data_IF_076346514677
#
_entry.id   IF_076346514677
#
_cell.length_a   1.000
_cell.length_b   1.000
_cell.length_c   1.000
_cell.angle_alpha   90.00
_cell.angle_beta   90.00
_cell.angle_gamma   90.00
#
_symmetry.space_group_name_H-M   'P 1'
#
loop_
_entity.id
_entity.type
_entity.pdbx_description
1 polymer ?
#
# COMPACT_ATOMS: atom_id res chain seq x y z
N UNK A 1 -15.65 -3.71 -6.37
CA UNK A 1 -15.19 -5.22 -6.51
C UNK A 1 -14.19 -5.11 -5.04
N UNK A 2 -14.62 -6.32 -4.62
CA UNK A 2 -13.62 -6.50 -3.09
C UNK A 2 -12.82 -7.73 -3.75
N UNK A 3 -11.31 -7.35 -3.96
CA UNK A 3 -10.65 -9.02 -4.34
C UNK A 3 -10.28 -9.01 -3.08
N UNK A 4 -9.78 -8.61 -1.86
CA UNK A 4 -9.21 -9.03 -0.49
C UNK A 4 -10.15 -9.41 0.24
N UNK A 5 -11.51 -9.19 0.50
CA UNK A 5 -12.38 -9.86 1.42
C UNK A 5 -12.39 -11.65 1.01
N UNK A 6 -12.36 -12.05 0.17
CA UNK A 6 -12.21 -13.37 -0.36
C UNK A 6 -11.00 -13.94 0.14
N UNK A 7 -10.20 -13.33 0.21
CA UNK A 7 -8.91 -14.17 0.51
C UNK A 7 -8.00 -13.85 1.42
N UNK A 8 -8.68 -12.62 2.63
CA UNK A 8 -8.36 -11.83 3.58
C UNK A 8 -8.02 -12.84 4.29
N UNK A 9 -9.04 -14.31 5.27
CA UNK A 9 -8.09 -14.93 6.30
C UNK A 9 -7.00 -15.74 5.83
N UNK A 10 -6.68 -15.85 4.34
CA UNK A 10 -5.27 -16.26 3.89
C UNK A 10 -4.25 -15.82 4.47
N UNK A 11 -4.42 -13.92 3.69
CA UNK A 11 -3.54 -13.03 4.05
C UNK A 11 -2.83 -12.75 5.27
N UNK A 12 -3.79 -12.93 6.39
CA UNK A 12 -3.64 -12.51 7.80
C UNK A 12 -3.09 -13.60 8.20
N UNK A 13 -3.42 -14.96 7.85
CA UNK A 13 -2.25 -16.35 8.40
C UNK A 13 -0.69 -16.28 7.71
N UNK A 14 -0.46 -15.05 6.92
CA UNK A 14 0.81 -14.98 6.64
C UNK A 14 1.66 -14.11 7.27
N UNK A 15 3.15 -14.53 8.02
CA UNK A 15 3.69 -14.36 8.89
C UNK A 15 4.95 -13.09 8.47
N UNK A 16 5.19 -13.93 7.30
CA UNK A 16 6.74 -13.06 6.38
C UNK A 16 5.86 -11.78 5.54
N UNK A 17 6.66 -10.50 6.10
CA UNK A 17 5.99 -9.45 5.83
C UNK A 17 6.52 -9.64 3.99
N UNK A 18 7.36 -9.82 3.07
CA UNK A 18 7.83 -9.95 2.12
C UNK A 18 6.94 -11.20 1.69
N UNK A 19 6.37 -12.29 2.23
CA UNK A 19 5.08 -12.95 1.19
C UNK A 19 4.33 -12.02 1.16
N UNK A 20 3.51 -11.77 2.22
CA UNK A 20 2.35 -11.36 2.49
C UNK A 20 2.17 -10.10 1.49
N UNK A 21 3.28 -9.54 1.58
CA UNK A 21 3.56 -8.29 0.01
C UNK A 21 3.10 -8.66 -1.17
N UNK A 22 4.31 -10.07 -1.57
CA UNK A 22 3.92 -10.82 -3.08
C UNK A 22 2.75 -11.01 -3.24
N UNK A 23 1.74 -11.67 -1.83
CA UNK A 23 0.51 -12.05 -2.01
C UNK A 23 -0.29 -11.45 -2.64
N UNK A 24 -0.30 -10.15 -1.49
CA UNK A 24 -1.32 -9.09 -1.98
C UNK A 24 -1.08 -8.37 -3.47
N UNK A 25 -0.18 -8.40 -3.68
CA UNK A 25 0.28 -8.00 -4.85
C UNK A 25 -0.15 -8.60 -6.48
N UNK A 26 -0.71 -10.39 -6.02
CA UNK A 26 -1.18 -11.21 -6.89
C UNK A 26 -2.10 -11.30 -7.16
N UNK A 27 -3.28 -10.33 -5.95
CA UNK A 27 -4.50 -10.45 -5.54
C UNK A 27 -4.74 -9.34 -6.92
N UNK A 28 -3.82 -8.48 -6.31
CA UNK A 28 -4.61 -6.90 -7.20
C UNK A 28 -3.66 -6.67 -8.67
N UNK A 29 -3.11 -7.47 -9.13
CA UNK A 29 -2.26 -7.44 -10.14
C UNK A 29 -2.82 -6.74 -11.29
N UNK A 30 -4.05 -7.45 -11.61
CA UNK A 30 -4.95 -6.56 -12.94
C UNK A 30 -5.12 -5.22 -12.64
N UNK A 31 -4.68 -4.66 -11.46
CA UNK A 31 -5.38 -2.87 -11.69
C UNK A 31 -3.92 -1.86 -11.46
N UNK A 32 -2.38 -2.75 -11.83
CA UNK A 32 -1.42 -1.93 -12.22
C UNK A 32 -2.18 -0.30 -13.14
N UNK A 33 -1.49 0.55 -12.25
CA UNK A 33 -1.97 1.55 -13.14
C UNK A 33 -1.19 2.78 -12.43
N UNK A 34 -0.63 4.11 -12.95
CA UNK A 34 0.16 5.05 -11.78
C UNK A 34 -0.73 5.84 -11.28
N UNK A 35 -0.45 6.43 -10.33
CA UNK A 35 -1.16 7.40 -9.28
C UNK A 35 -2.03 8.52 -9.96
N UNK A 36 -3.30 8.30 -9.74
CA UNK A 36 -4.17 9.14 -10.21
C UNK A 36 -4.73 10.05 -8.84
N UNK A 37 -4.84 11.15 -9.37
CA UNK A 37 -5.61 11.60 -8.17
C UNK A 37 -7.43 11.30 -7.94
N UNK A 38 -7.71 11.47 -6.83
CA UNK A 38 -9.02 10.86 -6.41
C UNK A 38 -9.06 9.40 -6.19
N UNK A 39 -8.08 8.69 -6.62
CA UNK A 39 -8.08 7.02 -7.15
C UNK A 39 -7.27 6.75 -4.77
N UNK A 40 -7.21 5.58 -5.09
CA UNK A 40 -6.57 4.88 -3.92
C UNK A 40 -5.61 3.67 -3.98
N UNK A 41 -3.96 3.76 -3.37
CA UNK A 41 -3.11 3.41 -4.10
C UNK A 41 -2.63 2.23 -3.18
N UNK A 42 -1.34 1.35 -3.42
CA UNK A 42 -0.82 0.65 -2.57
C UNK A 42 0.16 0.55 -3.58
N UNK A 43 1.67 0.35 -2.80
CA UNK A 43 2.93 0.25 -3.74
C UNK A 43 3.72 0.08 -2.69
N UNK A 44 5.09 -0.24 -3.25
CA UNK A 44 6.17 -0.65 -2.01
C UNK A 44 7.08 0.97 -2.72
N UNK A 45 7.71 1.08 -1.12
CA UNK A 45 8.19 2.67 -1.46
C UNK A 45 9.46 2.54 -0.14
N UNK A 46 10.77 3.17 -0.86
CA UNK A 46 11.76 3.12 0.09
C UNK A 46 11.61 4.78 0.89
N UNK A 47 11.38 4.65 2.21
CA UNK A 47 11.44 5.43 2.43
C UNK A 47 12.97 6.33 3.51
N UNK A 48 12.65 7.36 3.72
CA UNK A 48 14.10 8.01 4.67
C UNK A 48 14.74 7.23 5.99
N UNK A 49 13.32 6.81 6.49
CA UNK A 49 13.42 6.34 7.72
C UNK A 49 12.21 5.22 7.99
N UNK A 50 12.22 4.14 8.06
CA UNK A 50 11.19 2.91 8.10
C UNK A 50 11.20 2.68 9.22
N UNK A 51 9.86 2.41 10.36
CA UNK A 51 9.88 2.04 11.67
C UNK A 51 8.84 0.37 11.28
N UNK A 52 7.56 0.95 10.57
CA UNK A 52 6.70 -0.56 10.39
C UNK A 52 6.92 -0.79 8.94
N UNK A 53 6.61 -1.73 8.38
CA UNK A 53 6.15 -2.59 7.24
C UNK A 53 5.15 -1.09 6.38
N UNK A 54 4.47 -0.65 7.38
CA UNK A 54 3.37 0.42 6.58
C UNK A 54 4.47 2.03 6.09
N UNK A 55 5.41 1.68 6.14
CA UNK A 55 5.80 3.05 5.68
C UNK A 55 6.80 2.27 4.43
N UNK A 56 7.28 0.92 4.44
CA UNK A 56 7.27 0.56 2.99
C UNK A 56 6.26 0.20 2.06
N UNK A 57 5.58 -0.02 2.45
CA UNK A 57 4.62 -0.75 1.54
C UNK A 57 2.93 0.37 2.01
N UNK A 58 3.20 1.65 1.54
CA UNK A 58 1.91 2.66 2.08
C UNK A 58 1.06 2.30 1.29
N UNK A 59 -0.65 2.84 2.21
CA UNK A 59 -1.58 2.58 1.91
C UNK A 59 -2.13 4.05 1.64
N UNK A 60 -1.80 4.36 -0.10
CA UNK A 60 -2.46 6.33 0.06
C UNK A 60 -3.83 6.76 -0.80
N UNK A 61 -4.77 7.52 0.04
CA UNK A 61 -5.49 8.45 -0.96
C UNK A 61 -5.06 9.31 -1.92
N UNK A 62 -4.33 9.04 -2.93
CA UNK A 62 -4.04 10.31 -3.91
C UNK A 62 -4.85 11.56 -4.01
N UNK A 63 -3.99 12.68 -3.63
CA UNK A 63 -5.07 13.97 -3.90
C UNK A 63 -4.42 14.50 -4.79
N UNK A 64 -3.06 14.84 -5.11
CA UNK A 64 -2.25 15.16 -6.12
C UNK A 64 -1.31 14.57 -6.65
N UNK A 65 -0.89 14.80 -8.04
CA UNK A 65 0.60 13.93 -8.97
C UNK A 65 0.83 15.38 -9.25
N UNK A 66 2.27 15.40 -9.33
CA UNK A 66 3.72 16.30 -9.90
C UNK A 66 4.16 15.13 -10.92
N UNK A 67 4.85 15.71 -11.69
CA UNK A 67 5.59 15.07 -12.36
C UNK A 67 7.09 14.46 -12.07
N UNK A 68 7.43 14.75 -10.78
CA UNK A 68 8.50 14.18 -9.88
C UNK A 68 7.22 12.99 -8.79
N UNK A 69 6.31 13.25 -8.59
CA UNK A 69 6.21 12.18 -7.46
C UNK A 69 4.62 12.62 -7.64
N UNK A 70 3.99 12.07 -6.52
CA UNK A 70 2.18 12.53 -5.69
C UNK A 70 2.56 12.56 -4.29
N UNK A 71 1.09 13.27 -4.23
CA UNK A 71 0.63 13.16 -2.41
C UNK A 71 -0.52 12.89 -2.22
N UNK A 72 -1.19 12.36 -0.80
CA UNK A 72 -1.69 11.93 -0.50
C UNK A 72 -1.66 11.46 0.82
N UNK A 73 -3.17 10.78 1.39
CA UNK A 73 -3.03 10.80 2.75
C UNK A 73 -2.97 9.18 2.90
N UNK A 74 -2.43 9.30 3.80
CA UNK A 74 -1.31 7.51 3.99
C UNK A 74 -2.65 7.03 5.43
N UNK A 75 -3.10 6.09 4.76
CA UNK A 75 -4.55 5.49 5.65
C UNK A 75 -3.70 5.47 7.34
N UNK A 76 -2.26 4.54 7.47
CA UNK A 76 -2.36 4.41 8.49
C UNK A 76 -1.65 5.39 9.49
N UNK A 77 -1.21 6.57 9.03
CA UNK A 77 -0.95 7.74 10.05
C UNK A 77 -1.74 8.49 10.17
N UNK A 78 -2.99 8.60 8.69
CA UNK A 78 -4.13 9.45 9.34
C UNK A 78 -3.39 10.87 8.94
N UNK A 79 -2.14 11.15 7.80
CA UNK A 79 -1.77 12.34 7.61
C UNK A 79 -1.00 11.93 6.03
N UNK A 80 -1.17 13.51 5.84
CA UNK A 80 -0.73 14.27 4.10
C UNK A 80 0.63 13.55 4.38
N UNK A 81 1.08 12.83 3.12
CA UNK A 81 2.56 12.75 2.85
C UNK A 81 2.91 12.72 1.27
N UNK A 82 4.29 13.17 1.30
CA UNK A 82 4.62 13.07 -0.16
C UNK A 82 5.58 12.01 -0.60
N UNK A 83 5.06 11.87 -2.03
CA UNK A 83 6.04 10.48 -2.65
C UNK A 83 6.71 10.49 -4.18
N UNK A 84 7.92 10.29 -3.65
CA UNK A 84 8.64 10.65 -5.09
C UNK A 84 8.57 9.45 -5.61
N UNK A 85 8.45 9.44 -7.46
CA UNK A 85 8.61 8.43 -8.29
C UNK A 85 10.21 7.55 -8.00
N UNK A 86 10.84 8.46 -7.59
CA UNK A 86 12.49 7.92 -7.57
C UNK A 86 12.12 6.47 -6.45
N UNK A 87 11.68 6.66 -5.43
CA UNK A 87 11.94 5.95 -4.25
C UNK A 87 10.58 4.62 -4.50
N UNK A 88 10.04 4.85 -5.71
CA UNK A 88 9.12 3.56 -5.57
C UNK A 88 10.00 2.23 -6.10
N UNK A 89 9.62 1.07 -5.88
CA UNK A 89 9.87 -0.47 -5.91
C UNK A 89 8.73 -1.04 -6.64
N UNK A 90 9.05 -0.78 -8.07
CA UNK A 90 7.82 -1.97 -9.15
C UNK A 90 6.80 -0.72 -9.42
N UNK A 91 5.88 -1.53 -9.41
CA UNK A 91 4.69 -0.39 -9.76
C UNK A 91 3.73 -0.36 -8.86
N UNK A 92 2.63 0.69 -9.23
CA UNK A 92 1.71 1.28 -8.27
C UNK A 92 0.55 0.13 -9.00
N UNK A 93 -0.34 0.06 -7.52
CA UNK A 93 -1.57 -0.72 -7.69
C UNK A 93 -3.15 0.07 -7.17
N UNK A 94 -3.65 0.05 -8.26
CA UNK A 94 -4.80 0.73 -7.81
C UNK A 94 -5.83 -0.25 -6.70
N UNK A 95 -6.05 0.05 -5.68
CA UNK A 95 -7.70 -0.36 -4.94
C UNK A 95 -8.43 0.24 -5.00
N UNK A 96 -9.62 -0.97 -4.68
CA UNK A 96 -11.26 -0.15 -4.82
C UNK A 96 -11.36 0.43 -3.02
N UNK A 97 -12.38 1.43 -3.10
CA UNK A 97 -12.73 2.16 -1.90
C UNK A 97 -13.22 0.91 -0.46
N UNK A 98 -13.81 -0.06 -1.16
CA UNK A 98 -14.40 -0.94 -0.47
C UNK A 98 -13.20 -1.88 -0.31
N UNK A 99 -12.42 -2.07 -0.52
CA UNK A 99 -10.92 -2.50 -0.04
C UNK A 99 -10.11 -2.81 1.02
N UNK A 100 -10.43 -0.97 1.41
CA UNK A 100 -9.75 -0.21 2.44
C UNK A 100 -9.63 -0.78 3.51
N UNK A 101 -10.95 -0.90 3.92
CA UNK A 101 -10.96 -1.52 5.48
C UNK A 101 -10.32 -3.12 5.62
N UNK A 102 -10.59 -4.11 4.65
CA UNK A 102 -10.04 -5.13 4.32
C UNK A 102 -8.29 -5.26 4.26
N UNK A 103 -7.31 -4.16 4.01
CA UNK A 103 -6.38 -3.80 3.47
C UNK A 103 -5.66 -3.25 5.11
N UNK A 104 -7.07 -2.65 5.76
CA UNK A 104 -6.15 -2.32 6.97
C UNK A 104 -5.94 -3.53 8.11
N UNK A 105 -7.02 -4.60 8.00
CA UNK A 105 -7.17 -5.21 8.32
C UNK A 105 -5.56 -6.28 8.71
N UNK A 106 -5.13 -6.14 7.39
CA UNK A 106 -3.95 -6.98 7.29
C UNK A 106 -2.48 -6.28 8.15
N UNK A 107 -1.89 -7.54 8.95
CA UNK A 107 -0.66 -7.31 9.90
C UNK A 107 0.36 -6.40 9.26
N UNK A 108 0.21 -5.62 8.66
CA UNK A 108 1.42 -4.77 8.20
C UNK A 108 1.63 -3.68 9.45
N UNK A 109 1.03 -3.29 10.10
CA UNK A 109 1.21 -2.04 11.16
C UNK A 109 1.71 -2.60 12.96
N UNK A 110 1.76 -4.07 12.45
CA UNK A 110 1.98 -5.22 13.80
C UNK A 110 3.49 -5.35 13.72
N UNK A 111 3.89 -5.49 12.35
CA UNK A 111 5.09 -5.87 12.10
C UNK A 111 6.32 -5.03 11.67
N UNK A 112 6.88 -4.87 13.07
CA UNK A 112 8.24 -3.76 12.96
C UNK A 112 9.44 -4.40 12.09
N UNK A 113 10.16 -3.53 11.26
CA UNK A 113 11.14 -3.78 10.33
C UNK A 113 12.45 -3.93 11.10
N UNK A 114 12.69 -3.74 12.45
CA UNK A 114 14.04 -3.79 13.48
C UNK A 114 13.67 -4.68 14.44
N UNK A 115 12.76 -5.47 14.40
CA UNK A 115 11.91 -6.39 15.98
C UNK A 115 13.13 -7.48 15.48
#
# INVERSE_FOLDING_TARGET
MNRISPVLDRLIGIEDPSELVTQLEEVISDSVSPPEAGQFFVFSYVPKKADTIFDVNPQVAVTEVYSCGFRGVNFHHGQFRTYSFSNLVGQTYRVYPEEIKDLQALPFGKIRLNS
#
